data_IF_073013359848
#
_entry.id   IF_073013359848
#
_cell.length_a   1.000
_cell.length_b   1.000
_cell.length_c   1.000
_cell.angle_alpha   90.00
_cell.angle_beta   90.00
_cell.angle_gamma   90.00
#
_symmetry.space_group_name_H-M   'P 1'
#
loop_
_entity.id
_entity.type
_entity.pdbx_description
1 polymer ?
#
# COMPACT_ATOMS: atom_id res chain seq x y z
N UNK A 1 -7.20 8.67 4.17
CA UNK A 1 -6.35 7.30 4.47
C UNK A 1 -7.42 6.47 5.63
N UNK A 2 -8.16 6.74 6.26
CA UNK A 2 -8.90 6.21 6.80
C UNK A 2 -9.77 5.02 6.93
N UNK A 3 -10.56 4.97 5.71
CA UNK A 3 -11.52 4.59 5.26
C UNK A 3 -10.85 2.82 4.57
N UNK A 4 -9.72 3.00 4.40
CA UNK A 4 -9.01 1.80 3.45
C UNK A 4 -7.97 1.22 5.03
N UNK A 5 -7.70 1.79 5.54
CA UNK A 5 -7.11 1.41 6.84
C UNK A 5 -8.18 0.51 7.68
N UNK A 6 -9.58 0.83 7.61
CA UNK A 6 -10.68 0.16 8.44
C UNK A 6 -10.70 -0.77 7.31
N UNK A 7 -10.90 -0.95 6.35
CA UNK A 7 -11.34 -1.95 5.04
C UNK A 7 -10.16 -3.26 5.37
N UNK A 8 -9.22 -2.58 5.85
CA UNK A 8 -8.00 -3.53 5.83
C UNK A 8 -8.19 -4.25 7.45
N UNK A 9 -8.78 -3.49 8.37
CA UNK A 9 -8.86 -3.71 9.37
C UNK A 9 -7.13 -3.66 10.22
N UNK A 10 -6.62 -2.79 9.22
CA UNK A 10 -5.53 -2.01 10.20
C UNK A 10 -5.60 -1.05 11.48
N UNK A 11 -5.08 -1.36 12.30
CA UNK A 11 -5.12 -0.05 13.19
C UNK A 11 -3.72 1.25 12.64
N UNK A 12 -4.47 2.23 12.34
CA UNK A 12 -3.24 3.30 11.69
C UNK A 12 -3.58 4.34 12.47
N UNK A 13 -2.71 4.55 13.64
CA UNK A 13 -3.03 5.99 14.64
C UNK A 13 -1.94 6.73 13.65
N UNK A 14 -2.33 7.91 13.90
CA UNK A 14 -1.44 8.92 13.09
C UNK A 14 -1.81 10.33 13.71
N UNK A 15 -1.20 11.49 13.80
CA UNK A 15 -1.18 12.29 13.74
C UNK A 15 -1.15 13.75 12.38
N UNK A 16 -1.84 14.35 12.24
CA UNK A 16 -1.77 15.56 11.24
C UNK A 16 -1.16 16.67 11.71
N UNK A 17 -0.11 17.00 10.68
CA UNK A 17 0.75 18.27 11.46
C UNK A 17 -0.19 19.84 10.67
N UNK A 18 -0.51 21.23 11.44
CA UNK A 18 -0.72 21.75 11.43
C UNK A 18 -0.43 23.11 9.72
N UNK A 19 0.85 22.42 9.32
CA UNK A 19 1.44 23.16 8.49
C UNK A 19 2.52 21.98 7.46
N UNK A 20 3.33 22.23 6.30
CA UNK A 20 4.17 21.83 5.41
C UNK A 20 5.67 22.14 6.32
N UNK A 21 6.09 20.99 6.60
CA UNK A 21 7.54 21.26 6.76
C UNK A 21 8.35 20.60 5.58
N UNK A 22 9.06 21.37 4.88
CA UNK A 22 10.15 21.22 3.93
C UNK A 22 10.78 20.44 4.37
N UNK A 23 11.59 20.87 4.78
CA UNK A 23 12.83 19.64 6.13
C UNK A 23 11.79 19.35 7.71
N UNK A 24 11.76 17.89 7.42
CA UNK A 24 11.29 17.62 8.87
C UNK A 24 12.18 16.60 9.57
N UNK A 25 13.27 17.09 10.14
CA UNK A 25 14.31 16.61 11.10
C UNK A 25 13.95 16.43 12.14
N UNK A 26 13.97 14.84 12.64
CA UNK A 26 12.94 13.81 13.64
C UNK A 26 11.72 13.28 13.64
N UNK A 27 11.58 13.46 12.45
CA UNK A 27 10.19 12.78 11.78
C UNK A 27 11.38 11.33 10.31
N UNK A 28 10.35 10.63 10.13
CA UNK A 28 10.59 9.72 9.20
C UNK A 28 9.94 10.01 8.08
N UNK A 29 11.05 10.42 7.01
CA UNK A 29 10.52 11.11 5.66
C UNK A 29 10.29 9.91 4.55
N UNK A 30 8.85 9.25 4.40
CA UNK A 30 8.61 8.68 3.08
C UNK A 30 8.35 9.14 1.97
N UNK A 31 8.08 10.61 2.10
CA UNK A 31 7.68 11.06 0.85
C UNK A 31 8.13 10.76 -0.53
N UNK A 32 9.37 10.23 -0.80
CA UNK A 32 10.36 9.96 -1.79
C UNK A 32 9.32 8.50 -2.26
N UNK A 33 8.12 7.79 -1.71
CA UNK A 33 8.08 6.59 -1.76
C UNK A 33 6.32 6.85 -2.91
N UNK A 34 5.97 8.20 -2.86
CA UNK A 34 4.93 8.35 -3.76
C UNK A 34 4.68 8.58 -4.86
N UNK A 35 6.56 8.64 -5.28
CA UNK A 35 6.41 8.21 -6.64
C UNK A 35 6.98 6.80 -7.49
N UNK A 36 5.76 6.32 -7.90
CA UNK A 36 5.06 5.17 -8.00
C UNK A 36 5.57 4.95 -9.61
N UNK A 37 6.39 5.73 -10.61
CA UNK A 37 6.76 5.84 -11.46
C UNK A 37 8.71 5.08 -11.59
N UNK A 38 9.15 4.88 -10.19
CA UNK A 38 10.60 4.82 -9.67
C UNK A 38 10.28 3.51 -8.88
N UNK A 39 9.08 2.87 -8.59
CA UNK A 39 9.11 1.81 -7.61
C UNK A 39 9.39 0.39 -8.58
N UNK A 40 10.52 0.10 -8.30
CA UNK A 40 11.23 -1.69 -8.20
C UNK A 40 10.48 -2.87 -7.66
N UNK A 41 9.85 -2.24 -5.77
CA UNK A 41 9.08 -3.68 -5.63
C UNK A 41 8.26 -4.79 -6.39
N UNK A 42 8.67 -5.60 -5.95
CA UNK A 42 8.34 -6.63 -6.97
C UNK A 42 7.46 -7.74 -4.92
N UNK A 43 6.41 -8.14 -5.61
CA UNK A 43 5.75 -8.52 -4.59
C UNK A 43 5.31 -10.23 -5.12
N UNK A 44 4.61 -10.65 -4.11
CA UNK A 44 4.20 -12.29 -4.27
C UNK A 44 3.05 -12.18 -4.91
N UNK A 45 2.80 -12.67 -5.70
CA UNK A 45 1.86 -12.65 -6.53
C UNK A 45 0.47 -13.21 -6.01
N UNK A 46 -0.84 -12.64 -5.65
CA UNK A 46 -2.18 -13.09 -5.66
C UNK A 46 -3.00 -13.40 -6.34
N UNK A 47 -4.24 -13.54 -6.19
CA UNK A 47 -4.77 -13.82 -7.16
C UNK A 47 -6.00 -12.84 -7.69
N UNK A 48 -5.92 -12.17 -8.69
CA UNK A 48 -6.33 -11.35 -9.66
C UNK A 48 -7.71 -11.51 -10.28
N UNK A 49 -8.52 -10.93 -10.27
CA UNK A 49 -9.72 -11.30 -11.12
C UNK A 49 -9.46 -11.09 -12.41
N UNK A 50 -8.68 -10.66 -12.88
CA UNK A 50 -8.32 -10.26 -14.75
C UNK A 50 -7.33 -10.83 -14.97
N UNK A 51 -6.63 -11.65 -14.08
CA UNK A 51 -4.46 -12.39 -13.88
C UNK A 51 -4.93 -13.62 -15.15
N UNK A 52 -6.23 -14.26 -15.09
CA UNK A 52 -6.04 -15.04 -16.45
C UNK A 52 -5.72 -14.61 -18.25
N UNK A 53 -6.45 -13.46 -17.80
CA UNK A 53 -6.22 -12.48 -19.27
C UNK A 53 -4.78 -12.04 -19.75
N UNK A 54 -4.39 -11.32 -18.43
CA UNK A 54 -3.56 -10.37 -18.49
C UNK A 54 -2.62 -10.72 -17.64
N UNK A 55 -2.10 -11.98 -16.88
CA UNK A 55 -1.39 -12.18 -16.19
C UNK A 55 -1.07 -11.58 -14.62
N UNK A 56 -0.02 -11.78 -13.58
CA UNK A 56 0.31 -10.92 -12.42
C UNK A 56 0.34 -9.29 -12.95
N UNK A 57 -0.11 -8.47 -12.23
CA UNK A 57 0.38 -6.86 -12.77
C UNK A 57 0.59 -6.71 -11.06
N UNK A 58 1.85 -6.70 -11.35
CA UNK A 58 2.70 -6.12 -9.75
C UNK A 58 2.38 -4.68 -9.07
N UNK A 59 2.24 -4.61 -7.96
CA UNK A 59 2.16 -2.81 -7.69
C UNK A 59 1.25 -2.59 -8.06
N UNK A 60 -0.19 -3.47 -7.91
CA UNK A 60 -1.50 -2.42 -8.41
C UNK A 60 -1.39 -1.73 -6.81
N UNK A 61 -2.78 -0.67 -7.16
CA UNK A 61 -3.48 -0.16 -6.28
C UNK A 61 -3.47 -0.93 -4.90
N UNK A 62 -3.14 -0.40 -4.12
CA UNK A 62 -4.64 -0.89 -2.32
C UNK A 62 -5.74 -1.20 -2.19
N UNK A 63 -6.27 -0.63 -3.18
CA UNK A 63 -8.05 -1.16 -3.45
C UNK A 63 -7.72 -2.50 -4.33
N UNK A 64 -6.91 -1.95 -4.93
CA UNK A 64 -7.29 -3.72 -6.40
C UNK A 64 -7.03 -4.63 -5.40
N UNK A 65 -5.78 -5.16 -4.31
CA UNK A 65 -5.90 -5.83 -3.34
C UNK A 65 -7.07 -6.17 -2.56
N UNK A 66 -7.12 -5.01 -2.04
CA UNK A 66 -8.54 -5.05 -0.91
C UNK A 66 -10.15 -5.97 -2.02
N UNK A 67 -10.61 -5.52 -3.43
CA UNK A 67 -10.78 -6.09 -3.69
C UNK A 67 -11.06 -7.44 -4.45
N UNK A 68 -9.73 -7.97 -4.57
CA UNK A 68 -9.04 -9.41 -4.83
C UNK A 68 -8.77 -10.42 -3.74
N UNK A 69 -8.24 -10.08 -2.66
CA UNK A 69 -8.03 -10.36 -1.67
C UNK A 69 -8.95 -10.51 -0.46
N UNK A 70 -9.98 -9.23 0.11
CA UNK A 70 -10.65 -8.74 1.06
C UNK A 70 -9.96 -8.67 2.40
N UNK A 71 -10.28 -9.69 3.06
CA UNK A 71 -9.96 -9.56 4.47
C UNK A 71 -8.63 -10.56 4.58
N UNK A 72 -7.60 -11.06 3.68
CA UNK A 72 -6.31 -11.34 3.25
C UNK A 72 -5.55 -10.35 2.94
N UNK A 73 -6.38 -9.31 2.68
CA UNK A 73 -5.58 -8.14 2.18
C UNK A 73 -4.19 -7.69 3.12
N UNK A 74 -4.40 -7.42 4.16
CA UNK A 74 -3.55 -7.14 5.11
C UNK A 74 -2.75 -8.63 5.06
N UNK A 75 -2.91 -9.41 5.89
CA UNK A 75 -2.07 -10.70 5.75
C UNK A 75 -0.95 -10.58 4.57
N UNK A 76 -1.68 -10.51 3.29
CA UNK A 76 -0.47 -10.76 2.44
C UNK A 76 0.39 -9.24 2.07
N UNK A 77 -0.20 -8.19 2.55
CA UNK A 77 0.23 -7.18 2.64
C UNK A 77 1.82 -7.33 3.86
N UNK A 78 1.29 -7.96 4.96
CA UNK A 78 2.74 -8.50 5.97
C UNK A 78 3.57 -9.22 5.63
N UNK A 79 3.51 -9.95 4.84
CA UNK A 79 4.00 -11.07 3.91
C UNK A 79 5.50 -10.56 2.87
N UNK A 80 5.17 -9.64 2.66
CA UNK A 80 6.19 -8.82 1.56
C UNK A 80 7.34 -8.47 2.16
N UNK A 81 8.51 -8.49 1.55
CA UNK A 81 9.81 -8.10 1.78
C UNK A 81 10.30 -6.94 0.91
N UNK A 82 10.60 -5.47 2.01
CA UNK A 82 10.44 -3.98 1.15
C UNK A 82 11.74 -3.82 1.38
#
# INVERSE_FOLDING_TARGET
MSIVSKCLGLNFDYKETTEYFHEAPGFSDFRTLANGKKDGAQFEPYAQVFGEKEGFLNNLSILDLLFNEGRHALDYLKRQAL
#
